data_IF_183489605988
#
_entry.id   IF_183489605988
#
_cell.length_a   1.000
_cell.length_b   1.000
_cell.length_c   1.000
_cell.angle_alpha   90.00
_cell.angle_beta   90.00
_cell.angle_gamma   90.00
#
_symmetry.space_group_name_H-M   'P 1'
#
loop_
_entity.id
_entity.type
_entity.pdbx_description
1 polymer ?
#
# COMPACT_ATOMS: atom_id res chain seq x y z
N UNK A 1 -19.68 11.83 -1.18
CA UNK A 1 -18.14 12.12 -1.87
C UNK A 1 -17.75 10.63 -0.85
N UNK A 2 -17.67 10.51 0.16
CA UNK A 2 -17.16 9.55 0.78
C UNK A 2 -16.99 7.99 0.83
N UNK A 3 -18.24 7.38 0.33
CA UNK A 3 -18.29 6.37 -0.48
C UNK A 3 -17.54 6.25 -2.09
N UNK A 4 -17.51 7.46 -2.93
CA UNK A 4 -17.09 7.79 -4.02
C UNK A 4 -15.35 7.28 -3.69
N UNK A 5 -14.88 7.83 -2.49
CA UNK A 5 -13.50 7.87 -2.08
C UNK A 5 -12.96 6.38 -1.39
N UNK A 6 -13.85 6.11 -1.08
CA UNK A 6 -13.66 4.74 -0.68
C UNK A 6 -13.49 3.89 -1.73
N UNK A 7 -14.23 3.76 -2.67
CA UNK A 7 -14.11 3.09 -4.21
C UNK A 7 -12.93 3.49 -4.81
N UNK A 8 -12.60 4.71 -5.19
CA UNK A 8 -11.27 5.16 -6.20
C UNK A 8 -10.30 4.38 -5.12
N UNK A 9 -10.11 4.54 -3.39
CA UNK A 9 -9.09 3.99 -3.23
C UNK A 9 -8.82 2.53 -2.94
N UNK A 10 -10.27 1.80 -3.16
CA UNK A 10 -9.85 0.38 -3.16
C UNK A 10 -9.99 -0.27 -4.71
N UNK A 11 -9.85 0.62 -5.48
CA UNK A 11 -9.91 0.30 -7.15
C UNK A 11 -8.40 0.98 -7.29
N UNK A 12 -7.42 1.32 -6.65
CA UNK A 12 -6.34 2.24 -6.87
C UNK A 12 -5.55 0.94 -5.87
N UNK A 13 -5.94 0.72 -4.74
CA UNK A 13 -5.54 -0.62 -4.66
C UNK A 13 -5.52 -2.01 -4.81
N UNK A 14 -6.59 -2.60 -5.57
CA UNK A 14 -6.66 -3.84 -6.48
C UNK A 14 -5.78 -3.53 -7.72
N UNK A 15 -5.66 -2.48 -8.41
CA UNK A 15 -4.73 -1.85 -9.54
C UNK A 15 -3.58 -2.23 -8.37
N UNK A 16 -2.94 -2.10 -8.44
CA UNK A 16 -1.52 -2.15 -7.62
C UNK A 16 -1.45 -3.41 -6.93
N UNK A 17 -2.28 -4.03 -6.29
CA UNK A 17 -1.93 -5.65 -5.92
C UNK A 17 -1.75 -6.13 -7.41
N UNK A 18 -2.87 -6.30 -8.42
CA UNK A 18 -2.79 -6.93 -9.76
C UNK A 18 -1.10 -6.55 -10.61
N UNK A 19 -1.29 -5.44 -10.42
CA UNK A 19 0.43 -5.39 -11.19
C UNK A 19 1.61 -5.25 -10.53
N UNK A 20 1.74 -5.62 -9.03
CA UNK A 20 2.77 -6.40 -8.39
C UNK A 20 2.72 -8.31 -8.14
N UNK A 21 1.44 -8.45 -8.89
CA UNK A 21 1.85 -9.72 -9.41
C UNK A 21 1.81 -10.27 -10.76
N UNK A 22 1.46 -9.67 -11.49
CA UNK A 22 1.53 -9.30 -12.89
C UNK A 22 3.22 -9.68 -13.67
N UNK A 23 3.57 -8.66 -12.36
CA UNK A 23 5.36 -8.35 -12.05
C UNK A 23 5.95 -8.96 -11.82
N UNK A 24 5.36 -9.89 -10.72
CA UNK A 24 6.38 -11.05 -9.91
C UNK A 24 6.23 -12.36 -10.43
N UNK A 25 5.16 -12.56 -11.72
CA UNK A 25 4.78 -13.37 -12.61
C UNK A 25 5.65 -13.14 -13.95
N UNK A 26 6.18 -12.33 -14.50
CA UNK A 26 6.76 -12.40 -15.49
C UNK A 26 8.23 -11.50 -15.17
N UNK A 27 8.53 -11.25 -14.13
CA UNK A 27 9.93 -10.80 -13.78
C UNK A 27 10.40 -11.71 -13.07
N UNK A 28 10.67 -13.26 -12.58
CA UNK A 28 10.55 -14.18 -11.74
C UNK A 28 12.49 -14.26 -12.29
N UNK A 29 13.27 -13.69 -13.05
CA UNK A 29 14.99 -12.96 -13.21
C UNK A 29 15.11 -12.77 -11.63
N UNK A 30 15.59 -13.68 -10.85
CA UNK A 30 16.16 -12.61 -9.69
C UNK A 30 17.28 -11.59 -9.81
N UNK A 31 16.91 -10.34 -8.92
CA UNK A 31 17.43 -9.07 -8.80
C UNK A 31 18.95 -9.73 -8.03
N UNK A 32 19.83 -9.52 -8.47
CA UNK A 32 21.06 -9.55 -7.50
C UNK A 32 20.75 -7.54 -6.72
N UNK A 33 20.49 -7.50 -5.51
CA UNK A 33 20.53 -6.00 -4.61
C UNK A 33 21.99 -6.62 -3.91
N UNK A 34 22.78 -5.76 -4.38
CA UNK A 34 24.16 -5.33 -3.36
C UNK A 34 24.01 -4.69 -2.51
N UNK A 35 23.82 -4.78 -1.27
CA UNK A 35 24.03 -3.77 -0.54
C UNK A 35 25.15 -3.11 0.20
N UNK A 36 25.61 -2.01 0.33
CA UNK A 36 27.31 -1.57 0.48
C UNK A 36 28.55 -2.32 0.59
N UNK A 37 28.33 -3.81 0.71
CA UNK A 37 29.16 -4.75 0.03
C UNK A 37 28.66 -5.72 0.42
N UNK A 38 27.31 -6.34 0.93
CA UNK A 38 26.93 -7.34 1.01
C UNK A 38 25.86 -7.67 -0.10
N UNK A 39 26.38 -9.19 -1.00
CA UNK A 39 25.52 -9.69 -1.68
C UNK A 39 24.06 -9.59 -1.02
N UNK A 40 22.97 -9.50 -0.80
CA UNK A 40 21.60 -9.34 -0.44
C UNK A 40 21.14 -10.82 -1.34
N UNK A 41 20.24 -11.65 -0.98
CA UNK A 41 19.93 -12.37 -2.08
C UNK A 41 18.75 -12.09 -2.80
N UNK A 42 19.91 -13.00 -3.67
CA UNK A 42 18.39 -12.99 -5.46
C UNK A 42 17.30 -12.82 -4.74
N UNK A 43 16.71 -11.44 -5.11
CA UNK A 43 14.73 -11.56 -4.79
C UNK A 43 14.07 -11.04 -6.39
N UNK A 44 12.94 -11.60 -6.05
CA UNK A 44 12.26 -11.36 -7.33
C UNK A 44 11.96 -10.02 -7.49
N UNK A 45 11.71 -9.27 -7.93
CA UNK A 45 11.30 -7.56 -8.18
C UNK A 45 9.96 -7.73 -7.58
N UNK A 46 8.83 -8.76 -7.92
CA UNK A 46 7.43 -8.60 -7.20
C UNK A 46 7.48 -8.07 -5.96
N UNK A 47 8.51 -9.03 -4.83
CA UNK A 47 9.17 -9.30 -3.53
C UNK A 47 9.12 -7.95 -2.97
N UNK A 48 10.35 -7.31 -3.76
CA UNK A 48 10.67 -6.09 -3.58
C UNK A 48 9.45 -4.78 -3.23
N UNK A 49 8.80 -4.75 -4.67
CA UNK A 49 7.23 -3.99 -5.22
C UNK A 49 6.26 -4.24 -3.89
N UNK A 50 6.08 -5.29 -3.35
CA UNK A 50 5.20 -5.64 -2.23
C UNK A 50 5.96 -5.08 -1.05
N UNK A 51 7.18 -5.67 -0.75
CA UNK A 51 7.89 -5.03 0.57
C UNK A 51 7.88 -4.07 1.06
N UNK A 52 7.93 -3.09 -0.30
CA UNK A 52 7.76 -1.37 -0.32
C UNK A 52 6.29 -1.33 -0.34
N UNK A 53 5.32 -1.68 -1.21
CA UNK A 53 4.04 -1.25 -0.23
C UNK A 53 3.66 -1.74 0.77
N UNK A 54 3.81 -2.84 1.32
CA UNK A 54 3.64 -3.03 2.57
C UNK A 54 4.30 -2.31 3.56
N UNK A 55 5.75 -1.45 3.39
CA UNK A 55 6.18 -0.96 4.45
C UNK A 55 5.58 0.73 4.46
N UNK A 56 5.13 1.04 3.12
CA UNK A 56 4.64 2.09 2.75
C UNK A 56 2.99 2.46 3.62
N UNK A 57 2.30 1.33 3.44
CA UNK A 57 0.79 1.45 4.36
C UNK A 57 0.73 1.53 5.51
N UNK A 58 1.95 0.39 5.94
CA UNK A 58 2.48 0.71 7.57
C UNK A 58 2.77 1.64 8.03
N UNK A 59 3.69 2.33 7.57
CA UNK A 59 5.01 4.01 7.51
C UNK A 59 3.57 4.65 7.34
N UNK A 60 2.16 4.79 7.10
CA UNK A 60 1.05 5.38 7.24
C UNK A 60 0.22 5.84 8.29
N UNK A 61 0.08 4.34 8.03
CA UNK A 61 -0.96 4.14 8.98
C UNK A 61 -0.14 4.45 10.71
N UNK A 62 0.84 4.41 10.96
CA UNK A 62 1.53 4.63 11.86
C UNK A 62 2.32 6.04 12.19
N UNK A 63 2.10 6.82 11.05
CA UNK A 63 2.89 8.05 10.96
C UNK A 63 1.54 8.82 11.52
N UNK A 64 0.37 8.44 10.94
CA UNK A 64 -1.62 9.37 10.65
C UNK A 64 -1.33 9.80 12.24
N UNK A 65 -1.30 8.56 13.24
CA UNK A 65 -1.88 9.25 14.48
C UNK A 65 -0.60 9.98 15.46
N UNK A 66 0.97 9.97 14.78
CA UNK A 66 1.83 10.20 15.71
C UNK A 66 1.95 11.74 15.07
N UNK A 67 1.76 12.04 13.57
CA UNK A 67 1.90 13.55 13.07
C UNK A 67 0.31 14.13 13.74
N UNK A 68 -0.56 13.79 14.65
CA UNK A 68 -1.58 14.61 14.24
C UNK A 68 -3.04 14.47 13.03
N UNK A 69 -2.22 13.63 12.13
CA UNK A 69 -2.97 13.50 11.05
C UNK A 69 -4.26 13.21 11.18
N UNK A 70 -5.51 13.85 11.71
CA UNK A 70 -6.72 13.15 12.28
C UNK A 70 -7.37 13.07 10.55
N UNK A 71 -8.32 12.04 10.41
CA UNK A 71 -8.86 12.46 9.34
C UNK A 71 -10.30 12.90 9.74
N UNK A 72 -10.91 13.50 8.72
CA UNK A 72 -12.26 14.61 9.39
C UNK A 72 -13.24 13.28 9.96
N UNK A 73 -13.79 12.93 11.17
CA UNK A 73 -14.65 12.89 11.98
C UNK A 73 -15.31 12.66 10.91
N UNK A 74 -16.42 11.53 10.49
CA UNK A 74 -17.26 11.50 9.63
C UNK A 74 -18.45 11.67 11.20
N UNK A 75 -18.64 12.61 11.50
CA UNK A 75 -19.92 13.24 11.83
C UNK A 75 -21.15 12.24 11.29
N UNK A 76 -21.43 10.58 11.52
CA UNK A 76 -22.11 10.42 11.08
C UNK A 76 -23.48 10.89 11.92
N UNK A 77 -24.07 12.05 11.57
CA UNK A 77 -25.37 12.99 12.19
C UNK A 77 -26.24 12.23 12.01
N UNK A 78 -27.02 11.28 12.87
CA UNK A 78 -28.13 10.18 12.84
C UNK A 78 -29.35 11.43 12.91
N UNK A 79 -29.49 11.25 11.17
CA UNK A 79 -30.89 11.81 10.81
C UNK A 79 -32.07 10.50 10.13
N UNK A 80 -32.02 9.40 11.66
CA UNK A 80 -33.14 8.85 11.83
C UNK A 80 -34.16 9.22 12.93
N UNK A 81 -34.99 10.76 12.68
CA UNK A 81 -36.11 11.22 13.07
C UNK A 81 -36.77 11.61 12.47
N UNK A 82 -37.50 11.67 11.07
CA UNK A 82 -39.40 11.63 11.59
C UNK A 82 -39.95 10.99 10.39
#
# INVERSE_FOLDING_TARGET
MKSLATLITSLIIAVWIGAIALISVQNATPLSLRFLSFQLVEMPFGLILAFSAGVGVIGTAIAQPLLGFSSPQRDQDDDDDF
#
